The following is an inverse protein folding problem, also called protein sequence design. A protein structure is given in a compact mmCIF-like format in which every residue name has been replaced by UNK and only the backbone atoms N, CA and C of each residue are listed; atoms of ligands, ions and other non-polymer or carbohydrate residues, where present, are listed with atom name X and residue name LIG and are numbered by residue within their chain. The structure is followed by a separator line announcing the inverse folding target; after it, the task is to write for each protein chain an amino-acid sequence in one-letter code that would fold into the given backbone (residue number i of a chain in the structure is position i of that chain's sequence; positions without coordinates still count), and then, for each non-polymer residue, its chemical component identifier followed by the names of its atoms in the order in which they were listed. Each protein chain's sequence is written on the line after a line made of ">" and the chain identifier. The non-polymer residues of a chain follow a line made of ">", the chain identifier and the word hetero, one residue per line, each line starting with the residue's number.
data_IF_078589645142
#
_entry.id   IF_078589645142
#
_cell.length_a   1.000
_cell.length_b   1.000
_cell.length_c   1.000
_cell.angle_alpha   90.00
_cell.angle_beta   90.00
_cell.angle_gamma   90.00
#
_symmetry.space_group_name_H-M   'P 1'
#
loop_
_entity.id
_entity.type
_entity.pdbx_description
1 polymer ?
#
# COMPACT_ATOMS: atom_id res chain seq x y z
N UNK A 1 23.53 7.49 26.49
CA UNK A 1 23.20 6.20 27.38
C UNK A 1 24.42 5.41 27.36
N UNK A 2 25.37 5.97 28.43
CA UNK A 2 26.70 5.19 27.91
C UNK A 2 26.18 3.57 28.92
N UNK A 3 27.92 2.60 28.20
CA UNK A 3 27.26 1.08 28.06
C UNK A 3 26.87 0.58 29.82
N UNK A 4 27.28 1.45 31.31
CA UNK A 4 27.19 0.84 32.05
C UNK A 4 25.31 0.98 32.25
N UNK A 5 24.89 2.68 31.83
CA UNK A 5 23.62 2.80 32.22
C UNK A 5 22.53 1.87 31.15
N UNK A 6 23.26 0.99 30.32
CA UNK A 6 22.37 0.32 29.01
C UNK A 6 22.15 -1.11 30.00
N UNK A 7 23.55 -1.61 30.45
CA UNK A 7 23.57 -2.85 31.28
C UNK A 7 22.54 -2.99 32.54
N UNK A 8 22.65 -1.28 33.34
CA UNK A 8 21.43 -1.47 34.88
C UNK A 8 19.77 -1.42 34.05
N UNK A 9 19.48 -0.70 32.78
CA UNK A 9 18.72 -0.43 32.50
C UNK A 9 18.18 -1.93 31.48
N UNK A 10 18.75 -2.97 31.21
CA UNK A 10 18.58 -3.73 30.88
C UNK A 10 18.50 -5.40 31.91
N UNK A 11 19.16 -5.16 33.24
CA UNK A 11 19.13 -5.85 33.98
C UNK A 11 17.02 -5.66 34.80
N UNK A 12 16.99 -4.29 34.80
CA UNK A 12 15.34 -3.99 34.88
C UNK A 12 14.13 -4.69 34.18
N UNK A 13 14.99 -4.77 32.82
CA UNK A 13 14.01 -5.50 31.87
C UNK A 13 13.82 -7.19 31.96
N UNK A 14 14.58 -7.32 32.53
CA UNK A 14 14.66 -9.33 33.06
C UNK A 14 13.19 -9.77 33.81
N UNK A 15 12.78 -10.73 33.47
CA UNK A 15 11.71 -11.45 34.03
C UNK A 15 11.66 -11.85 35.44
N UNK A 16 13.40 -11.65 36.39
CA UNK A 16 13.68 -11.76 37.62
C UNK A 16 13.58 -10.84 38.50
N UNK A 17 12.92 -9.07 37.34
CA UNK A 17 13.00 -8.15 37.91
C UNK A 17 12.07 -7.86 38.76
N UNK A 18 12.08 -7.24 39.89
CA UNK A 18 10.83 -6.76 40.50
C UNK A 18 9.77 -5.87 39.82
N UNK A 19 8.14 -6.33 39.73
CA UNK A 19 7.13 -5.66 38.44
C UNK A 19 7.48 -4.01 38.49
N UNK A 20 7.96 -3.18 39.52
CA UNK A 20 7.26 -1.49 39.74
C UNK A 20 8.89 -1.40 38.92
N UNK A 21 9.86 -2.23 38.84
CA UNK A 21 11.26 -1.79 38.25
C UNK A 21 11.19 -2.19 36.73
N UNK A 22 10.28 -2.94 36.44
CA UNK A 22 10.25 -3.55 34.99
C UNK A 22 9.34 -2.21 34.42
N UNK A 23 8.38 -2.04 35.04
CA UNK A 23 7.55 -0.57 35.08
C UNK A 23 8.04 0.66 34.36
N UNK A 24 8.68 0.98 35.17
CA UNK A 24 9.56 1.76 34.91
C UNK A 24 10.47 1.89 34.19
N UNK A 25 11.62 0.67 33.71
CA UNK A 25 12.45 0.36 33.18
C UNK A 25 11.67 0.16 31.49
N UNK A 26 10.20 -0.14 31.25
CA UNK A 26 9.81 -0.65 30.00
C UNK A 26 9.83 0.82 29.69
N UNK A 27 8.93 2.09 30.55
CA UNK A 27 8.48 3.62 30.01
C UNK A 27 9.53 4.37 29.53
N UNK A 28 10.40 3.78 30.59
CA UNK A 28 11.81 4.51 30.21
C UNK A 28 12.57 4.24 28.78
N UNK A 29 12.58 2.96 28.17
CA UNK A 29 12.56 2.76 26.82
C UNK A 29 11.97 3.14 25.83
N UNK A 30 10.58 2.64 26.40
CA UNK A 30 9.49 3.64 25.74
C UNK A 30 9.55 5.22 25.25
N UNK A 31 9.84 6.25 26.17
CA UNK A 31 10.53 7.53 26.02
C UNK A 31 11.29 7.62 25.24
N UNK A 32 12.57 6.72 25.46
CA UNK A 32 13.76 6.75 24.57
C UNK A 32 12.99 6.86 22.90
N UNK A 33 12.31 5.81 22.41
CA UNK A 33 11.94 5.12 20.89
C UNK A 33 10.93 6.90 20.62
N UNK A 34 10.63 7.70 21.49
CA UNK A 34 10.25 8.56 20.32
C UNK A 34 10.93 9.37 19.64
N UNK A 35 12.04 9.50 20.02
CA UNK A 35 13.64 10.30 18.87
C UNK A 35 14.34 9.32 17.59
N UNK A 36 14.48 10.16 17.28
CA UNK A 36 15.15 8.93 15.91
C UNK A 36 17.01 8.48 16.31
N UNK A 37 17.17 9.52 17.38
CA UNK A 37 18.30 9.22 18.14
C UNK A 37 18.12 7.93 18.62
N UNK A 38 17.29 8.01 20.14
CA UNK A 38 17.09 6.65 20.74
C UNK A 38 16.32 5.44 20.25
N UNK A 39 15.45 5.65 18.86
CA UNK A 39 15.52 4.61 18.04
C UNK A 39 16.77 3.98 17.47
N UNK A 40 17.42 4.47 17.29
CA UNK A 40 18.76 4.33 16.66
C UNK A 40 20.30 3.73 17.35
N UNK A 41 20.21 4.13 18.71
CA UNK A 41 20.93 3.43 20.02
C UNK A 41 20.08 2.36 20.30
N UNK A 42 19.17 2.20 20.41
CA UNK A 42 18.22 0.68 20.84
C UNK A 42 18.55 -0.13 19.81
N UNK A 43 18.38 -0.28 18.94
CA UNK A 43 18.38 -0.55 17.48
C UNK A 43 20.21 -0.87 17.49
N UNK A 44 21.01 -0.16 17.37
CA UNK A 44 22.65 -0.50 17.76
C UNK A 44 22.69 -1.82 18.60
N UNK A 45 21.87 -2.39 20.00
CA UNK A 45 21.88 -2.92 21.14
C UNK A 45 20.93 -3.89 20.74
N UNK A 46 21.26 -5.32 20.05
CA UNK A 46 20.19 -6.50 20.19
C UNK A 46 19.28 -6.99 21.62
N UNK A 47 20.22 -6.89 22.74
CA UNK A 47 19.58 -7.19 23.92
C UNK A 47 18.32 -6.37 23.80
N UNK A 48 18.31 -5.12 23.36
CA UNK A 48 16.48 -4.37 24.06
C UNK A 48 15.85 -5.05 23.40
N UNK A 49 16.18 -5.23 21.69
CA UNK A 49 15.36 -5.47 20.96
C UNK A 49 14.35 -6.96 21.22
N UNK A 50 15.75 -7.76 21.60
CA UNK A 50 14.88 -9.22 22.50
C UNK A 50 14.46 -9.01 23.65
N UNK A 51 14.56 -8.23 24.43
CA UNK A 51 14.04 -7.85 25.84
C UNK A 51 12.72 -7.74 25.43
N UNK A 52 12.67 -6.62 24.50
CA UNK A 52 11.22 -5.87 24.16
C UNK A 52 10.46 -6.96 23.69
N UNK A 53 10.95 -7.56 22.66
CA UNK A 53 10.42 -8.75 22.13
C UNK A 53 9.57 -9.87 22.86
N UNK A 54 10.38 -9.90 24.03
CA UNK A 54 10.06 -11.25 24.97
C UNK A 54 8.88 -10.82 26.24
N UNK A 55 9.32 -9.00 26.14
CA UNK A 55 8.36 -8.36 27.06
C UNK A 55 6.59 -8.35 26.68
N UNK A 56 7.18 -7.81 25.42
CA UNK A 56 5.66 -7.82 24.60
C UNK A 56 4.83 -9.04 24.01
N UNK A 57 5.14 -10.43 25.10
CA UNK A 57 4.20 -11.47 24.87
C UNK A 57 4.31 -11.51 27.02
N UNK A 58 4.62 -10.75 27.57
CA UNK A 58 4.15 -10.84 29.22
C UNK A 58 3.04 -11.07 29.44
N UNK A 59 2.81 -11.61 30.82
CA UNK A 59 1.37 -11.49 31.49
C UNK A 59 0.85 -10.39 32.19
N UNK A 60 1.51 -9.34 32.28
CA UNK A 60 0.98 -7.79 32.23
C UNK A 60 0.33 -7.24 31.34
N UNK A 61 -0.42 -6.96 31.19
CA UNK A 61 -0.94 -5.92 30.32
C UNK A 61 -0.57 -4.83 29.89
N UNK A 62 -0.01 -4.50 30.82
CA UNK A 62 0.49 -2.54 30.77
C UNK A 62 2.20 -2.99 30.66
N UNK A 63 3.07 -3.86 30.64
CA UNK A 63 4.36 -4.32 30.40
C UNK A 63 4.81 -4.63 28.93
N UNK A 64 3.77 -5.37 28.44
CA UNK A 64 3.23 -5.75 27.03
C UNK A 64 2.69 -5.07 26.45
N UNK A 65 1.63 -3.56 26.45
CA UNK A 65 1.54 -3.10 26.01
C UNK A 65 2.64 -1.59 25.42
N UNK A 66 3.19 -1.11 26.73
CA UNK A 66 4.74 -0.33 26.34
C UNK A 66 5.61 -1.03 25.86
N UNK A 67 6.34 -2.23 26.10
CA UNK A 67 6.69 -3.10 25.40
C UNK A 67 6.20 -2.84 23.54
N UNK A 68 5.16 -3.05 23.22
CA UNK A 68 4.46 -3.19 21.96
C UNK A 68 5.05 -1.75 21.35
N UNK A 69 4.38 -0.68 21.83
CA UNK A 69 4.28 0.14 21.80
C UNK A 69 5.96 1.00 21.31
N UNK A 70 6.65 0.31 22.03
CA UNK A 70 8.37 0.44 21.84
C UNK A 70 8.83 0.11 20.51
N UNK A 71 8.14 -1.35 20.48
CA UNK A 71 8.39 -1.67 19.27
C UNK A 71 7.82 -1.31 17.87
N UNK A 72 6.80 -0.59 17.85
CA UNK A 72 5.86 -0.17 16.86
C UNK A 72 6.96 1.31 16.71
N UNK A 73 7.49 1.89 17.67
CA UNK A 73 8.31 3.23 17.06
C UNK A 73 9.44 2.59 16.80
N UNK A 74 10.04 1.64 17.38
CA UNK A 74 11.62 0.97 16.74
C UNK A 74 11.27 0.65 15.36
N UNK A 75 10.11 -0.02 14.80
CA UNK A 75 10.12 -0.56 13.45
C UNK A 75 9.46 0.61 12.56
N UNK A 76 9.43 1.81 12.59
CA UNK A 76 9.69 2.90 12.05
C UNK A 76 10.64 3.48 11.53
N UNK A 77 11.60 3.28 12.47
CA UNK A 77 13.27 3.52 12.09
C UNK A 77 13.75 2.67 10.90
N UNK A 78 14.20 3.57 9.78
CA UNK A 78 15.37 2.95 8.42
C UNK A 78 16.12 1.82 9.00
N UNK A 79 16.52 0.76 8.76
CA UNK A 79 17.33 -0.33 8.80
C UNK A 79 17.06 -1.01 10.08
N UNK A 80 15.68 -0.92 10.92
CA UNK A 80 14.87 -1.94 12.29
C UNK A 80 14.51 -2.87 11.62
N UNK A 81 14.23 -3.36 10.08
CA UNK A 81 13.78 -4.48 10.05
C UNK A 81 14.42 -6.09 10.20
N UNK A 82 15.76 -5.57 10.18
CA UNK A 82 16.83 -6.34 10.22
C UNK A 82 16.79 -6.71 11.63
N UNK A 83 16.83 -6.25 12.76
CA UNK A 83 16.85 -5.97 13.91
C UNK A 83 15.74 -7.08 14.52
N UNK A 84 14.60 -6.73 14.04
CA UNK A 84 13.27 -7.09 14.23
C UNK A 84 13.14 -8.49 13.90
N UNK A 85 13.76 -9.08 12.77
CA UNK A 85 13.62 -10.14 12.22
C UNK A 85 13.57 -11.70 12.55
N UNK A 86 14.12 -11.76 13.74
CA UNK A 86 14.41 -13.19 14.96
C UNK A 86 12.92 -13.01 15.82
N UNK A 87 12.73 -11.98 15.59
CA UNK A 87 11.20 -11.99 16.65
C UNK A 87 9.87 -11.95 16.11
N UNK A 88 10.11 -11.60 14.56
CA UNK A 88 9.04 -11.73 13.81
C UNK A 88 7.64 -12.83 13.82
N UNK A 89 8.39 -14.21 13.60
CA UNK A 89 7.39 -15.29 13.53
C UNK A 89 6.87 -15.33 14.68
N UNK A 90 7.60 -15.13 15.93
CA UNK A 90 7.22 -15.34 17.35
C UNK A 90 6.00 -14.02 17.54
N UNK A 91 6.18 -13.47 16.95
CA UNK A 91 5.07 -12.02 17.13
C UNK A 91 3.96 -11.91 15.74
N UNK A 92 3.73 -12.57 15.02
CA UNK A 92 2.89 -13.05 13.67
C UNK A 92 2.36 -13.97 14.58
N UNK A 93 2.49 -15.07 15.00
CA UNK A 93 1.74 -15.84 16.03
C UNK A 93 0.53 -15.12 16.81
N UNK A 94 1.12 -14.27 17.13
CA UNK A 94 0.31 -13.67 18.14
C UNK A 94 -0.57 -12.64 18.13
N UNK A 95 0.06 -11.67 17.06
CA UNK A 95 -0.90 -11.18 16.08
C UNK A 95 -1.85 -11.44 15.79
N UNK A 96 -1.68 -12.78 15.37
CA UNK A 96 -2.89 -13.49 14.37
C UNK A 96 -3.91 -13.97 15.55
N UNK A 97 -3.86 -14.30 16.48
CA UNK A 97 -4.86 -14.24 17.67
C UNK A 97 -6.19 -13.67 17.68
N UNK A 98 -7.41 -14.41 17.58
CA UNK A 98 -8.33 -13.47 17.46
C UNK A 98 -8.61 -12.62 18.29
N UNK A 99 -8.37 -12.85 19.44
CA UNK A 99 -8.26 -12.17 21.03
C UNK A 99 -7.23 -11.20 20.86
N UNK A 100 -5.96 -10.61 20.33
CA UNK A 100 -5.13 -10.19 20.10
C UNK A 100 -5.54 -8.37 20.80
N UNK A 101 -5.48 -7.96 21.77
CA UNK A 101 -5.96 -6.65 22.04
C UNK A 101 -5.51 -5.51 21.66
N UNK A 102 -3.92 -5.40 21.08
CA UNK A 102 -3.32 -4.24 20.58
C UNK A 102 -3.38 -4.53 18.89
N UNK A 103 -4.54 -5.08 18.49
CA UNK A 103 -4.42 -5.70 16.36
C UNK A 103 -4.01 -3.85 15.84
N UNK A 104 -4.52 -2.77 16.22
CA UNK A 104 -4.19 -1.73 15.17
C UNK A 104 -2.49 -1.12 15.87
N UNK A 105 -1.80 -1.36 16.48
CA UNK A 105 -0.19 -1.76 16.97
C UNK A 105 -0.08 -2.23 16.18
N UNK A 106 -0.60 -3.49 16.47
CA UNK A 106 0.40 -4.75 15.40
C UNK A 106 0.42 -4.71 13.70
N UNK A 107 -0.70 -3.98 12.91
CA UNK A 107 -0.69 -3.81 11.97
C UNK A 107 0.40 -2.36 11.56
N UNK A 108 0.26 -1.26 12.34
CA UNK A 108 1.21 -0.03 11.70
C UNK A 108 3.14 -1.16 12.53
N UNK A 109 3.25 -2.13 13.29
CA UNK A 109 4.53 -2.37 13.27
C UNK A 109 4.48 -3.39 11.90
N UNK A 110 3.69 -3.92 11.43
CA UNK A 110 3.99 -4.76 10.47
C UNK A 110 4.03 -3.80 9.25
N UNK A 111 3.27 -2.95 8.76
CA UNK A 111 3.33 -2.25 8.00
C UNK A 111 4.85 -1.06 7.69
N UNK A 112 5.34 -0.79 9.45
CA UNK A 112 6.57 -0.46 9.20
C UNK A 112 7.81 -1.07 8.92
N UNK A 113 7.52 -2.52 9.46
CA UNK A 113 8.46 -3.69 8.85
C UNK A 113 8.59 -3.76 7.52
N UNK A 114 7.60 -3.76 6.99
CA UNK A 114 7.85 -4.18 5.43
C UNK A 114 8.22 -3.41 4.48
N UNK A 115 8.54 -2.00 5.00
CA UNK A 115 8.73 -1.06 4.15
C UNK A 115 10.47 -1.58 3.77
N UNK A 116 11.46 -2.71 4.22
CA UNK A 116 12.58 -2.84 4.07
C UNK A 116 12.07 -4.40 3.53
N UNK A 117 12.71 -4.38 1.88
CA UNK A 117 12.21 -5.15 1.08
C UNK A 117 13.28 -7.19 1.54
N UNK A 118 14.55 -6.58 1.46
CA UNK A 118 15.34 -7.64 2.17
C UNK A 118 14.50 -8.44 3.55
N UNK A 119 14.34 -8.25 4.33
CA UNK A 119 13.46 -8.96 5.79
C UNK A 119 12.10 -9.27 5.06
N UNK A 120 11.53 -8.50 4.57
CA UNK A 120 9.84 -8.68 3.84
C UNK A 120 10.28 -10.47 3.34
N UNK A 121 11.07 -10.25 2.34
CA UNK A 121 11.47 -11.76 1.56
C UNK A 121 11.83 -13.04 2.00
N UNK A 122 12.43 -12.88 3.60
CA UNK A 122 12.84 -13.84 4.00
C UNK A 122 11.42 -14.34 4.67
N UNK A 123 10.85 -13.49 4.87
CA UNK A 123 8.96 -14.01 5.74
C UNK A 123 7.93 -14.26 4.97
N UNK A 124 8.09 -14.21 3.50
CA UNK A 124 7.25 -13.65 2.90
C UNK A 124 5.69 -15.02 2.27
N UNK A 125 6.52 -16.31 2.55
CA UNK A 125 5.50 -17.30 2.46
C UNK A 125 4.16 -17.16 4.44
N UNK A 126 4.93 -16.53 5.31
CA UNK A 126 4.21 -16.59 6.10
C UNK A 126 3.32 -15.44 6.56
N UNK A 127 3.69 -14.17 5.78
CA UNK A 127 2.77 -13.20 5.51
C UNK A 127 1.98 -13.58 4.38
N UNK A 128 2.29 -13.91 3.39
CA UNK A 128 1.17 -14.35 2.36
C UNK A 128 0.10 -15.67 3.39
N UNK A 129 0.21 -16.61 3.73
CA UNK A 129 -0.20 -17.54 4.09
C UNK A 129 -1.20 -17.02 5.13
N UNK A 130 -0.41 -16.06 6.18
CA UNK A 130 -1.38 -15.21 7.45
C UNK A 130 -2.39 -14.18 6.68
N UNK A 131 -1.83 -13.62 5.71
CA UNK A 131 -2.93 -12.16 4.99
C UNK A 131 -3.85 -13.12 4.09
N UNK A 132 -3.84 -14.18 2.92
CA UNK A 132 -4.51 -14.37 2.38
C UNK A 132 -5.41 -15.62 2.06
N UNK A 133 -4.88 -16.44 2.96
CA UNK A 133 -5.45 -17.73 3.16
C UNK A 133 -6.73 -17.85 3.55
N UNK A 134 -7.47 -16.78 3.92
CA UNK A 134 -8.93 -16.47 4.62
C UNK A 134 -8.83 -15.34 6.08
N UNK A 135 -9.35 -14.83 5.93
CA UNK A 135 -9.91 -13.75 6.70
C UNK A 135 -9.45 -14.14 8.23
N UNK A 136 -8.36 -14.15 9.23
CA UNK A 136 -8.18 -15.26 10.28
C UNK A 136 -9.33 -14.31 11.57
N UNK A 137 -10.10 -13.03 11.08
CA UNK A 137 -10.40 -12.29 12.05
C UNK A 137 -11.50 -11.45 11.39
N UNK A 138 -13.08 -11.58 11.67
CA UNK A 138 -14.13 -11.30 11.19
C UNK A 138 -14.10 -10.58 12.15
N UNK A 139 -13.67 -9.05 11.68
CA UNK A 139 -14.70 -7.72 12.69
C UNK A 139 -12.99 -7.24 13.32
N UNK A 140 -11.89 -7.84 12.88
CA UNK A 140 -11.34 -6.89 13.13
C UNK A 140 -11.14 -5.54 12.37
N UNK A 141 -9.88 -4.45 12.43
CA UNK A 141 -9.12 -3.01 11.58
C UNK A 141 -8.24 -4.03 10.67
N UNK A 142 -8.68 -4.75 9.73
CA UNK A 142 -7.31 -4.74 8.47
C UNK A 142 -6.85 -3.95 7.63
N UNK A 143 -7.43 -2.15 8.33
CA UNK A 143 -7.24 -0.78 7.38
C UNK A 143 -5.48 -0.75 7.64
N UNK A 144 -4.75 -0.72 8.25
CA UNK A 144 -3.22 -0.93 8.19
C UNK A 144 -2.95 -2.14 7.92
N UNK A 145 -3.04 -3.30 7.04
CA UNK A 145 -2.53 -4.38 6.61
C UNK A 145 -2.95 -3.86 4.86
N UNK A 146 -3.86 -2.97 4.47
CA UNK A 146 -3.66 -2.39 2.92
C UNK A 146 -1.85 -2.06 2.89
N UNK A 147 -1.12 -1.32 4.03
CA UNK A 147 0.08 -0.87 3.46
C UNK A 147 1.16 -2.04 3.84
N UNK A 148 0.65 -2.77 4.22
CA UNK A 148 1.82 -4.27 4.35
C UNK A 148 1.38 -5.16 3.16
N UNK A 149 0.31 -5.14 2.50
CA UNK A 149 -0.29 -5.70 1.10
C UNK A 149 0.90 -5.30 -0.06
N UNK A 150 0.85 -3.63 0.25
CA UNK A 150 1.33 -3.05 -0.48
C UNK A 150 2.91 -2.39 -0.81
N UNK A 151 3.54 -2.82 0.56
CA UNK A 151 5.00 -2.68 0.56
C UNK A 151 5.30 -4.35 0.19
N UNK A 152 4.91 -5.58 0.72
CA UNK A 152 5.25 -6.90 -0.25
C UNK A 152 5.04 -6.98 -1.68
N UNK A 153 4.12 -6.29 -2.30
CA UNK A 153 3.69 -6.79 -3.65
C UNK A 153 4.53 -5.50 -4.49
N UNK A 154 5.37 -5.01 -4.10
CA UNK A 154 6.61 -4.57 -4.82
C UNK A 154 7.62 -5.58 -5.07
N UNK A 155 8.27 -6.89 -4.29
CA UNK A 155 8.50 -7.60 -5.02
C UNK A 155 7.88 -8.59 -5.75
N UNK A 156 8.85 -9.30 -6.95
CA UNK A 156 8.10 -10.20 -8.16
C UNK A 156 7.44 -11.20 -7.02
N UNK A 157 7.96 -11.80 -6.14
CA UNK A 157 7.24 -13.56 -5.73
C UNK A 157 6.53 -13.11 -4.61
N UNK A 158 6.01 -12.01 -4.24
CA UNK A 158 4.78 -11.69 -3.25
C UNK A 158 3.21 -11.18 -4.66
N UNK A 159 3.43 -10.30 -5.87
CA UNK A 159 2.77 -10.37 -6.76
C UNK A 159 2.58 -11.75 -7.55
N UNK A 160 3.39 -12.85 -7.88
CA UNK A 160 3.57 -13.78 -8.63
C UNK A 160 1.97 -14.87 -7.68
N UNK A 161 2.32 -14.88 -6.02
CA UNK A 161 1.04 -15.29 -5.16
C UNK A 161 0.04 -14.25 -5.03
N UNK A 162 -0.17 -13.44 -5.13
CA UNK A 162 -0.85 -12.33 -5.08
C UNK A 162 -2.47 -12.92 -6.14
N UNK A 163 -1.54 -12.77 -7.60
CA UNK A 163 -1.36 -12.85 -8.77
C UNK A 163 -2.04 -14.25 -9.27
N UNK A 164 -1.70 -15.59 -8.32
CA UNK A 164 -1.87 -17.03 -8.32
C UNK A 164 -3.63 -17.29 -8.35
N UNK A 165 -4.18 -17.59 -9.88
CA UNK A 165 -5.28 -17.96 -9.96
C UNK A 165 -5.98 -18.73 -8.96
N UNK A 166 -5.45 -20.32 -8.26
CA UNK A 166 -5.38 -20.58 -7.09
C UNK A 166 -5.83 -20.28 -6.21
N UNK A 167 -7.21 -20.05 -5.42
CA UNK A 167 -7.31 -19.90 -4.32
C UNK A 167 -7.65 -18.05 -4.05
N UNK A 168 -7.65 -17.29 -5.37
CA UNK A 168 -8.73 -15.93 -5.40
C UNK A 168 -8.62 -14.85 -4.65
N UNK A 169 -6.94 -14.65 -4.12
CA UNK A 169 -6.40 -14.01 -3.39
C UNK A 169 -6.39 -12.18 -3.60
N UNK A 170 -6.27 -11.61 -4.75
CA UNK A 170 -6.65 -10.87 -5.51
C UNK A 170 -8.17 -10.19 -5.57
N UNK A 171 -8.80 -11.06 -5.90
CA UNK A 171 -10.44 -10.83 -6.01
C UNK A 171 -11.02 -10.73 -4.53
N UNK A 172 -10.56 -11.30 -3.62
CA UNK A 172 -10.80 -11.20 -2.23
C UNK A 172 -10.19 -9.87 -1.59
N UNK A 173 -9.29 -9.00 -2.40
CA UNK A 173 -9.07 -7.83 -2.32
C UNK A 173 -10.03 -6.63 -3.06
N UNK A 174 -10.85 -6.65 -4.00
CA UNK A 174 -11.53 -5.96 -5.40
C UNK A 174 -12.61 -5.05 -4.32
N UNK A 175 -13.46 -6.06 -2.88
CA UNK A 175 -14.98 -5.21 -2.80
C UNK A 175 -13.50 -4.30 -1.80
N UNK A 176 -12.50 -4.46 -1.54
CA UNK A 176 -12.38 -3.13 -0.50
C UNK A 176 -11.79 -1.65 -0.90
N UNK A 177 -11.64 -2.01 -2.52
CA UNK A 177 -11.32 -0.52 -3.30
C UNK A 177 -12.59 0.18 -2.82
N UNK A 178 -13.85 -0.20 -2.39
CA UNK A 178 -14.99 0.49 -2.35
C UNK A 178 -15.73 0.96 -1.06
N UNK A 179 -14.28 0.75 0.07
CA UNK A 179 -15.06 0.54 1.42
C UNK A 179 -15.10 2.05 2.26
N UNK A 180 -16.21 2.12 2.16
CA UNK A 180 -16.63 3.69 2.53
C UNK A 180 -15.89 3.92 4.18
N UNK A 181 -15.95 2.79 4.92
CA UNK A 181 -15.31 2.75 6.27
C UNK A 181 -13.46 3.09 6.63
N UNK A 182 -13.22 3.21 5.56
CA UNK A 182 -11.71 3.23 5.71
C UNK A 182 -10.70 3.73 4.24
N UNK A 183 -10.18 4.95 4.92
CA UNK A 183 -9.37 5.62 3.26
C UNK A 183 -7.88 4.50 3.25
N UNK A 184 -7.28 4.04 4.50
CA UNK A 184 -6.06 3.39 4.41
C UNK A 184 -6.51 2.19 3.89
N UNK A 185 -7.84 1.81 4.08
CA UNK A 185 -7.46 0.58 3.38
C UNK A 185 -8.37 0.40 2.23
N UNK A 186 -8.65 0.99 1.66
CA UNK A 186 -8.45 1.95 0.14
C UNK A 186 -7.38 1.62 -0.95
N UNK A 187 -6.73 2.83 -0.25
CA UNK A 187 -5.30 3.15 -0.38
C UNK A 187 -4.39 1.75 -0.38
N UNK A 188 -4.35 1.39 0.63
CA UNK A 188 -3.79 -0.29 0.96
C UNK A 188 -3.71 -1.19 -0.63
N UNK A 189 -5.29 -1.49 -0.81
CA UNK A 189 -5.63 -2.25 -1.92
C UNK A 189 -5.24 -1.10 -3.61
N UNK A 190 -5.57 0.10 -3.58
CA UNK A 190 -4.65 0.63 -5.18
C UNK A 190 -3.64 0.15 -5.07
N UNK A 191 -2.75 0.17 -4.17
CA UNK A 191 -1.36 0.42 -4.27
C UNK A 191 -0.78 -0.93 -4.62
N UNK A 192 -1.61 -1.75 -3.84
CA UNK A 192 -1.61 -3.80 -3.98
C UNK A 192 -1.72 -3.67 -5.88
N UNK A 193 -2.80 -3.35 -6.01
CA UNK A 193 -3.53 -3.48 -7.35
C UNK A 193 -2.35 -2.72 -8.69
N UNK A 194 -1.98 -1.67 -8.21
CA UNK A 194 -0.74 -1.16 -9.29
C UNK A 194 -0.02 -1.79 -9.47
N UNK A 195 0.54 -2.08 -7.99
CA UNK A 195 1.44 -2.49 -8.35
C UNK A 195 1.81 -4.15 -8.76
N UNK A 196 0.54 -4.75 -8.20
CA UNK A 196 0.30 -5.85 -9.58
C UNK A 196 0.69 -5.89 -10.75
N UNK A 197 0.08 -4.61 -11.12
CA UNK A 197 -0.10 -4.31 -12.58
C UNK A 197 1.28 -3.91 -13.35
N UNK A 198 2.34 -3.95 -12.81
CA UNK A 198 3.66 -3.71 -13.44
C UNK A 198 4.11 -5.09 -14.07
N UNK A 199 3.50 -6.46 -13.58
CA UNK A 199 3.30 -7.59 -14.62
C UNK A 199 2.62 -7.60 -15.40
N UNK A 200 2.90 -7.23 -16.74
CA UNK A 200 1.92 -6.98 -17.81
C UNK A 200 1.14 -8.42 -18.59
N UNK A 201 2.14 -9.62 -18.12
CA UNK A 201 1.67 -10.54 -18.13
C UNK A 201 -0.01 -11.46 -17.71
N UNK A 202 0.14 -10.70 -16.96
CA UNK A 202 -1.16 -11.11 -16.23
C UNK A 202 -2.42 -9.86 -16.46
N UNK A 203 -1.95 -8.59 -17.63
CA UNK A 203 -3.35 -7.59 -17.81
C UNK A 203 -4.42 -8.59 -18.60
N UNK A 204 -4.34 -9.21 -19.74
CA UNK A 204 -5.61 -9.68 -20.53
C UNK A 204 -6.15 -10.56 -19.53
N UNK A 205 -5.32 -11.19 -18.26
CA UNK A 205 -6.40 -12.41 -17.17
C UNK A 205 -7.22 -11.18 -16.44
N UNK A 206 -6.52 -9.97 -15.71
CA UNK A 206 -6.70 -9.46 -15.32
C UNK A 206 -8.28 -8.71 -15.54
N UNK A 207 -8.05 -8.09 -16.77
CA UNK A 207 -9.62 -7.58 -17.45
C UNK A 207 -10.49 -8.46 -17.84
N UNK A 208 -10.15 -9.72 -17.77
CA UNK A 208 -11.48 -10.66 -18.17
C UNK A 208 -11.96 -10.59 -17.77
N UNK A 209 -13.33 -11.31 -17.81
CA UNK A 209 -14.27 -12.06 -17.15
C UNK A 209 -13.94 -12.57 -15.79
N UNK A 210 -13.03 -13.14 -15.59
CA UNK A 210 -12.62 -14.06 -14.21
C UNK A 210 -12.14 -13.50 -13.50
N UNK A 211 -11.73 -12.52 -13.44
CA UNK A 211 -11.15 -11.13 -12.51
C UNK A 211 -12.25 -9.54 -12.57
N UNK A 212 -12.52 -9.51 -14.21
CA UNK A 212 -12.95 -8.14 -14.35
C UNK A 212 -12.68 -7.12 -13.41
N UNK A 213 -11.40 -6.70 -13.48
CA UNK A 213 -10.98 -5.24 -12.90
C UNK A 213 -11.29 -4.04 -13.02
N UNK A 214 -11.61 -3.88 -14.80
CA UNK A 214 -11.98 -2.53 -15.20
C UNK A 214 -12.71 -2.22 -14.59
N UNK A 215 -14.35 -2.51 -13.61
CA UNK A 215 -15.48 -1.91 -12.85
C UNK A 215 -14.74 -1.43 -11.54
N UNK A 216 -13.69 -2.39 -10.95
CA UNK A 216 -13.61 -1.66 -9.62
C UNK A 216 -12.40 -0.86 -9.59
N UNK A 217 -12.13 -0.54 -10.46
CA UNK A 217 -11.19 0.94 -10.93
C UNK A 217 -11.75 2.04 -11.41
N UNK A 218 -12.74 1.84 -12.25
CA UNK A 218 -13.50 3.00 -12.74
C UNK A 218 -14.03 3.59 -11.57
N UNK A 219 -15.22 3.15 -10.82
CA UNK A 219 -16.61 2.99 -10.14
C UNK A 219 -16.12 4.03 -9.00
N UNK A 220 -14.68 3.70 -8.15
CA UNK A 220 -14.40 5.33 -7.61
C UNK A 220 -14.55 6.68 -8.47
N UNK A 221 -13.52 6.43 -9.61
CA UNK A 221 -13.70 7.68 -10.69
C UNK A 221 -14.65 7.93 -11.31
N UNK A 222 -15.69 7.11 -11.17
CA UNK A 222 -16.94 7.93 -11.60
C UNK A 222 -17.79 9.04 -10.65
N UNK A 223 -18.63 9.97 -11.28
CA UNK A 223 -19.40 10.63 -10.33
C UNK A 223 -21.01 10.01 -10.81
N UNK A 224 -21.94 11.28 -10.59
CA UNK A 224 -23.13 10.69 -10.87
C UNK A 224 -23.84 11.73 -12.39
N UNK A 225 -22.45 11.86 -12.78
CA UNK A 225 -23.19 12.55 -14.48
C UNK A 225 -24.09 11.42 -15.14
N UNK A 226 -24.70 11.74 -16.31
CA UNK A 226 -25.74 11.53 -17.08
C UNK A 226 -24.85 11.31 -18.04
N UNK A 227 -24.78 10.08 -18.85
CA UNK A 227 -23.79 9.96 -20.21
C UNK A 227 -25.10 9.61 -21.31
N UNK A 228 -24.81 10.26 -22.55
CA UNK A 228 -25.90 9.78 -23.36
C UNK A 228 -25.75 8.29 -23.81
N UNK A 229 -27.57 7.84 -24.41
CA UNK A 229 -27.68 6.34 -24.10
C UNK A 229 -26.24 5.70 -25.08
N UNK A 230 -25.75 5.94 -26.26
CA UNK A 230 -24.33 5.25 -27.10
C UNK A 230 -23.53 5.64 -26.23
N UNK A 231 -23.23 6.29 -25.20
CA UNK A 231 -22.10 6.30 -24.09
C UNK A 231 -22.31 5.24 -23.33
N UNK A 232 -23.40 5.62 -22.77
CA UNK A 232 -23.76 4.57 -21.55
C UNK A 232 -23.75 3.08 -22.12
N UNK A 233 -24.55 2.29 -23.22
CA UNK A 233 -24.05 1.24 -23.92
C UNK A 233 -22.95 0.53 -23.36
N UNK A 234 -21.89 1.05 -23.94
CA UNK A 234 -20.33 0.97 -23.76
C UNK A 234 -19.75 0.83 -22.15
N UNK A 235 -20.03 1.32 -21.02
CA UNK A 235 -19.76 0.93 -19.78
C UNK A 235 -20.03 -0.48 -19.45
N UNK A 236 -19.25 -0.62 -18.46
CA UNK A 236 -19.37 -2.21 -17.79
C UNK A 236 -20.60 -1.52 -16.50
N UNK A 237 -21.73 -2.69 -16.49
CA UNK A 237 -23.11 -2.54 -15.78
C UNK A 237 -22.61 -1.86 -14.80
N UNK A 238 -21.87 -2.46 -13.95
CA UNK A 238 -21.95 -1.39 -12.70
C UNK A 238 -21.52 0.04 -12.88
N UNK A 239 -20.69 0.66 -14.02
CA UNK A 239 -21.25 1.99 -14.15
C UNK A 239 -22.27 2.80 -14.85
N UNK A 240 -23.33 1.80 -15.30
CA UNK A 240 -24.39 1.95 -15.80
C UNK A 240 -25.39 2.96 -14.98
N UNK A 241 -26.28 3.72 -14.99
CA UNK A 241 -27.14 4.35 -14.50
C UNK A 241 -26.39 4.95 -12.51
N UNK A 242 -25.42 5.46 -12.73
CA UNK A 242 -25.16 5.52 -11.15
C UNK A 242 -26.23 6.85 -10.53
N UNK A 243 -26.65 6.59 -9.40
CA UNK A 243 -27.57 7.51 -8.46
C UNK A 243 -27.02 8.78 -8.35
N UNK A 244 -27.94 9.85 -7.90
CA UNK A 244 -27.09 11.26 -7.91
C UNK A 244 -26.15 11.35 -6.41
N UNK A 245 -26.25 10.10 -5.94
CA UNK A 245 -25.85 10.60 -4.61
C UNK A 245 -24.21 9.88 -4.79
N UNK A 246 -23.89 9.32 -5.64
CA UNK A 246 -22.73 8.72 -6.04
C UNK A 246 -21.75 10.03 -6.00
N UNK A 247 -20.93 9.41 -5.43
CA UNK A 247 -19.76 10.41 -4.75
C UNK A 247 -18.36 9.50 -5.44
N UNK A 248 -17.17 10.41 -6.22
CA UNK A 248 -16.01 10.00 -6.52
C UNK A 248 -15.24 9.70 -5.31
N UNK A 249 -13.91 8.74 -5.39
CA UNK A 249 -13.24 8.87 -3.84
C UNK A 249 -12.61 10.32 -4.09
N UNK A 250 -12.70 10.68 -2.46
CA UNK A 250 -12.17 11.62 -1.75
C UNK A 250 -10.94 11.81 -1.61
N UNK A 251 -10.07 10.78 -1.70
CA UNK A 251 -8.68 10.79 -1.67
C UNK A 251 -7.66 11.04 -2.70
N UNK A 252 -6.82 12.76 -3.23
CA UNK A 252 -6.31 12.29 -4.52
C UNK A 252 -5.19 11.01 -4.74
N UNK A 253 -4.72 11.21 -3.76
CA UNK A 253 -3.77 9.78 -3.88
C UNK A 253 -3.73 8.71 -4.33
N UNK A 254 -5.21 8.27 -4.03
CA UNK A 254 -6.06 6.93 -4.37
C UNK A 254 -6.38 7.25 -5.60
N UNK A 255 -7.12 8.36 -6.04
CA UNK A 255 -7.35 8.58 -7.15
C UNK A 255 -6.10 8.37 -8.21
N UNK A 256 -5.48 8.78 -7.91
CA UNK A 256 -4.06 8.86 -8.81
C UNK A 256 -3.77 7.43 -9.28
N UNK A 257 -3.60 6.79 -7.60
CA UNK A 257 -3.14 5.40 -8.06
C UNK A 257 -3.92 4.45 -8.78
N UNK A 258 -5.23 4.56 -9.05
CA UNK A 258 -6.16 4.20 -9.75
C UNK A 258 -5.93 4.77 -11.25
N UNK A 259 -5.47 5.58 -11.21
CA UNK A 259 -5.37 6.63 -12.51
C UNK A 259 -4.38 5.46 -13.38
N UNK A 260 -3.11 5.40 -12.34
CA UNK A 260 -1.89 4.61 -12.79
C UNK A 260 -1.87 3.73 -12.83
N UNK A 261 -2.85 2.60 -12.35
CA UNK A 261 -2.94 1.28 -12.58
C UNK A 261 -3.59 1.27 -13.84
N UNK A 262 -4.69 1.85 -14.61
CA UNK A 262 -5.50 1.79 -15.73
C UNK A 262 -4.29 2.31 -16.42
N UNK A 263 -3.49 3.09 -16.69
CA UNK A 263 -2.37 3.18 -17.23
C UNK A 263 -1.46 2.11 -17.57
N UNK A 264 -1.14 1.51 -16.65
CA UNK A 264 -0.23 0.23 -16.79
C UNK A 264 -1.62 -0.73 -17.61
N UNK A 265 -2.60 -0.96 -16.79
CA UNK A 265 -3.03 -1.68 -18.00
C UNK A 265 -3.41 -1.70 -19.64
N UNK A 266 -3.13 0.01 -20.09
CA UNK A 266 -3.30 0.14 -21.36
C UNK A 266 -1.33 0.09 -21.95
N UNK A 267 -0.66 -1.04 -21.18
CA UNK A 267 0.69 -0.70 -21.72
C UNK A 267 0.93 -1.52 -22.94
N UNK A 268 -0.02 -2.93 -22.80
CA UNK A 268 -0.69 -4.08 -23.72
C UNK A 268 -1.53 -3.61 -24.77
N UNK A 269 -1.57 -3.90 -25.84
CA UNK A 269 -2.17 -3.81 -27.38
C UNK A 269 -3.34 -4.36 -26.94
N UNK A 270 -3.76 -5.67 -26.08
CA UNK A 270 -5.38 -6.11 -25.86
C UNK A 270 -5.67 -5.05 -24.53
N UNK A 271 -4.93 -4.67 -24.05
CA UNK A 271 -5.12 -3.94 -22.37
C UNK A 271 -6.01 -2.49 -23.23
N UNK A 272 -5.06 -1.78 -24.04
CA UNK A 272 -5.37 -0.52 -24.40
C UNK A 272 -6.72 -0.79 -25.17
N UNK A 273 -7.10 -1.64 -26.17
CA UNK A 273 -8.03 -1.95 -26.49
C UNK A 273 -9.70 -2.52 -26.27
N UNK A 274 -9.27 -2.90 -25.15
CA UNK A 274 -10.01 -3.87 -24.15
C UNK A 274 -10.63 -1.93 -23.19
N UNK A 275 -9.84 -1.30 -22.73
CA UNK A 275 -9.87 -0.13 -21.91
C UNK A 275 -10.98 0.96 -22.44
N UNK A 276 -10.27 0.94 -23.91
CA UNK A 276 -10.57 2.07 -24.70
C UNK A 276 -12.26 1.84 -25.38
N UNK A 277 -12.52 0.05 -25.53
CA UNK A 277 -13.35 -0.48 -25.56
C UNK A 277 -15.00 -0.35 -24.73
N UNK A 278 -14.11 -0.61 -23.50
CA UNK A 278 -15.46 -0.17 -22.32
C UNK A 278 -15.95 0.95 -22.28
N UNK A 279 -15.42 1.96 -23.02
CA UNK A 279 -15.76 3.62 -22.36
C UNK A 279 -15.20 3.87 -21.76
N UNK A 280 -13.99 3.60 -21.21
CA UNK A 280 -13.42 4.19 -19.99
C UNK A 280 -12.97 6.04 -20.22
N UNK A 281 -12.68 6.25 -21.64
CA UNK A 281 -12.56 7.74 -21.99
C UNK A 281 -13.80 8.59 -21.24
N UNK A 282 -14.67 8.39 -21.21
CA UNK A 282 -16.07 8.83 -20.97
C UNK A 282 -16.03 9.05 -19.39
N UNK A 283 -15.64 8.24 -18.69
CA UNK A 283 -16.26 8.85 -17.16
C UNK A 283 -14.41 9.64 -16.82
N UNK A 284 -13.80 9.36 -17.49
CA UNK A 284 -12.24 10.12 -17.28
C UNK A 284 -12.33 11.78 -17.82
N UNK A 285 -13.06 11.88 -18.78
CA UNK A 285 -13.68 13.06 -19.44
C UNK A 285 -13.83 13.71 -18.41
N UNK A 286 -14.86 13.27 -17.66
CA UNK A 286 -15.83 14.50 -16.63
C UNK A 286 -14.85 14.11 -15.59
N UNK A 287 -14.57 13.23 -14.92
CA UNK A 287 -13.22 13.33 -13.50
C UNK A 287 -12.43 14.52 -14.23
N UNK A 288 -11.78 14.87 -15.17
CA UNK A 288 -10.74 15.73 -15.88
C UNK A 288 -11.30 16.87 -15.69
N UNK A 289 -12.98 17.06 -15.90
CA UNK A 289 -13.51 18.40 -15.63
C UNK A 289 -13.58 18.79 -14.40
N UNK A 290 -13.94 17.85 -13.56
CA UNK A 290 -14.48 17.90 -11.71
C UNK A 290 -12.92 17.92 -11.05
N UNK A 291 -12.01 17.61 -11.93
CA UNK A 291 -10.76 16.96 -10.86
C UNK A 291 -10.02 18.69 -10.04
N UNK A 292 -9.71 18.79 -8.78
CA UNK A 292 -9.44 20.13 -8.61
C UNK A 292 -7.52 19.61 -8.03
N UNK A 293 -7.04 18.73 -8.50
CA UNK A 293 -5.90 17.99 -7.73
C UNK A 293 -4.92 18.30 -8.86
N UNK A 294 -4.12 18.69 -9.21
CA UNK A 294 -3.06 19.12 -10.12
C UNK A 294 -2.32 17.49 -10.86
N UNK A 295 -1.56 16.82 -9.77
CA UNK A 295 -1.28 15.46 -9.96
C UNK A 295 -2.11 14.50 -10.22
N UNK A 296 -3.16 14.50 -9.94
CA UNK A 296 -4.37 14.07 -10.45
C UNK A 296 -5.04 14.10 -11.44
N UNK A 297 -4.71 15.05 -12.32
CA UNK A 297 -5.64 15.86 -13.51
C UNK A 297 -4.36 15.22 -14.00
N UNK A 298 -2.96 15.76 -14.10
CA UNK A 298 -1.64 15.48 -15.12
C UNK A 298 -1.93 13.42 -15.12
N UNK A 299 -2.20 12.56 -14.16
CA UNK A 299 -2.51 11.63 -14.23
C UNK A 299 -3.66 11.01 -15.22
N UNK A 300 -4.60 11.52 -15.24
CA UNK A 300 -5.67 11.37 -15.88
C UNK A 300 -5.75 11.99 -17.57
N UNK A 301 -4.50 13.20 -17.87
CA UNK A 301 -4.20 13.35 -18.61
C UNK A 301 -3.75 12.57 -19.65
N UNK A 302 -2.16 12.04 -18.90
CA UNK A 302 -1.68 11.21 -19.83
C UNK A 302 -2.14 9.78 -19.80
N UNK A 303 -3.85 9.01 -19.03
CA UNK A 303 -4.10 8.30 -19.64
C UNK A 303 -4.89 8.19 -20.86
N UNK A 304 -5.80 9.76 -20.91
CA UNK A 304 -6.72 9.93 -21.95
C UNK A 304 -6.13 10.06 -22.99
N UNK A 305 -4.67 10.53 -23.29
CA UNK A 305 -3.78 10.83 -24.63
C UNK A 305 -3.90 9.24 -24.73
N UNK A 306 -3.21 8.70 -24.18
CA UNK A 306 -3.10 7.04 -24.68
C UNK A 306 -4.34 6.32 -25.04
N UNK A 307 -5.58 6.70 -24.53
CA UNK A 307 -7.31 6.20 -25.20
C UNK A 307 -7.38 6.83 -26.40
N UNK A 308 -6.91 8.44 -26.42
CA UNK A 308 -7.62 9.00 -27.70
C UNK A 308 -6.42 8.84 -28.94
N UNK A 309 -5.32 8.70 -29.07
CA UNK A 309 -4.04 8.79 -29.63
C UNK A 309 -4.60 6.90 -30.37
N UNK A 310 -3.84 6.98 -31.34
CA UNK A 310 -3.95 6.30 -32.16
C UNK A 310 -2.78 4.94 -31.70
N UNK A 311 -3.39 3.64 -31.83
CA UNK A 311 -2.74 2.75 -32.16
C UNK A 311 -1.09 2.11 -32.26
N UNK A 312 -0.07 1.92 -31.13
CA UNK A 312 1.43 2.33 -31.72
C UNK A 312 1.49 1.09 -33.62
N UNK A 313 2.78 1.83 -34.14
CA UNK A 313 3.19 0.94 -34.85
C UNK A 313 3.47 -0.47 -34.59
N UNK A 314 3.60 -2.06 -34.88
CA UNK A 314 3.79 -3.06 -35.15
C UNK A 314 5.34 -3.03 -34.36
N UNK A 315 5.52 -3.76 -33.54
CA UNK A 315 6.63 -4.19 -32.65
C UNK A 315 6.73 -3.15 -31.28
N UNK A 316 5.95 -2.24 -31.70
CA UNK A 316 5.48 -1.56 -30.24
C UNK A 316 4.08 -2.00 -29.18
N UNK A 317 3.86 -3.44 -29.14
CA UNK A 317 2.25 -3.52 -28.13
C UNK A 317 2.48 -3.94 -27.60
N UNK A 318 3.76 -3.98 -26.19
CA UNK A 318 3.84 -3.67 -25.55
C UNK A 318 4.99 -2.90 -24.99
N UNK A 319 4.51 -1.40 -24.79
CA UNK A 319 4.77 -0.26 -24.40
C UNK A 319 6.15 -0.82 -22.90
N UNK A 320 6.28 -1.60 -22.28
CA UNK A 320 7.00 -2.00 -21.17
C UNK A 320 8.12 -2.60 -21.77
N UNK A 321 8.56 -3.01 -22.58
CA UNK A 321 9.18 -3.61 -23.22
C UNK A 321 10.23 -2.97 -24.23
N UNK A 322 9.46 -1.72 -24.48
CA UNK A 322 10.04 -1.03 -25.88
C UNK A 322 11.32 -0.65 -25.36
N UNK A 323 12.49 -0.40 -25.79
CA UNK A 323 13.67 0.41 -26.02
C UNK A 323 13.39 1.81 -25.51
N UNK A 324 13.51 2.86 -25.19
CA UNK A 324 13.54 4.52 -25.52
C UNK A 324 14.54 4.73 -26.01
N UNK A 325 14.83 5.36 -26.91
CA UNK A 325 16.32 5.84 -27.45
C UNK A 325 16.61 7.25 -26.20
N UNK A 326 17.99 6.97 -26.31
CA UNK A 326 18.53 7.88 -24.96
C UNK A 326 17.95 9.56 -25.29
N UNK A 327 17.90 9.95 -26.46
CA UNK A 327 17.63 11.08 -26.86
C UNK A 327 15.71 11.44 -26.02
N UNK A 328 15.28 10.20 -26.30
CA UNK A 328 13.81 10.69 -25.95
C UNK A 328 13.52 10.70 -24.62
N UNK A 329 14.49 9.63 -23.72
CA UNK A 329 14.61 9.48 -22.40
C UNK A 329 14.85 10.87 -21.69
N UNK A 330 15.92 11.66 -22.41
CA UNK A 330 16.81 12.59 -21.90
C UNK A 330 15.60 14.02 -21.88
N UNK A 331 14.40 14.27 -23.04
CA UNK A 331 13.35 14.53 -23.55
C UNK A 331 12.21 14.59 -22.32
N UNK A 332 12.28 13.17 -22.06
CA UNK A 332 11.02 12.87 -21.36
C UNK A 332 11.66 13.68 -19.78
N UNK A 333 12.30 13.19 -19.52
CA UNK A 333 13.19 13.38 -18.34
C UNK A 333 13.43 15.25 -17.36
N UNK A 334 13.82 15.68 -18.92
CA UNK A 334 13.61 17.41 -19.36
C UNK A 334 12.24 17.58 -19.04
N UNK A 335 10.99 17.07 -19.21
CA UNK A 335 9.94 17.28 -19.18
C UNK A 335 9.03 17.31 -18.11
N UNK A 336 9.55 16.16 -16.93
CA UNK A 336 9.02 15.81 -16.43
C UNK A 336 9.58 16.44 -14.93
N UNK A 337 10.78 16.89 -15.15
CA UNK A 337 11.66 17.95 -14.03
C UNK A 337 10.74 19.17 -14.38
N UNK A 338 10.33 19.93 -15.62
CA UNK A 338 9.58 21.03 -15.79
C UNK A 338 7.96 20.93 -14.86
N UNK A 339 7.83 19.79 -15.37
CA UNK A 339 5.92 19.74 -14.38
C UNK A 339 6.26 19.49 -12.93
N UNK A 340 7.50 18.52 -12.55
CA UNK A 340 7.58 19.10 -10.84
C UNK A 340 7.90 20.78 -10.49
N UNK A 341 8.66 21.16 -11.45
CA UNK A 341 8.75 22.29 -10.76
C UNK A 341 7.50 23.51 -11.05
N UNK A 342 6.61 22.94 -12.17
CA UNK A 342 5.63 23.77 -12.53
C UNK A 342 4.81 23.23 -10.71
N UNK A 343 4.31 21.88 -10.39
CA UNK A 343 3.95 22.10 -9.14
C UNK A 343 4.47 22.30 -7.82
N UNK A 344 5.61 22.59 -8.11
CA UNK A 344 6.26 23.06 -6.82
C UNK A 344 6.18 24.43 -6.41
N UNK A 345 5.99 25.48 -7.72
CA UNK A 345 5.64 27.12 -7.60
C UNK A 345 3.89 26.95 -7.23
N UNK A 346 3.01 25.90 -7.74
CA UNK A 346 1.95 26.17 -7.53
C UNK A 346 1.52 25.82 -6.07
N UNK A 347 2.41 24.65 -5.86
CA UNK A 347 2.00 24.63 -4.29
C UNK A 347 2.43 25.59 -3.37
N UNK A 348 3.59 26.43 -3.83
CA UNK A 348 4.60 27.53 -2.95
C UNK A 348 3.67 28.95 -3.05
N UNK A 349 2.48 29.00 -4.20
CA UNK A 349 1.77 29.81 -4.30
C UNK A 349 0.54 29.86 -3.11
N UNK A 350 0.19 28.70 -3.50
CA UNK A 350 -0.90 28.39 -2.30
C UNK A 350 -0.53 28.62 -0.74
N UNK A 351 0.31 28.83 -0.29
CA UNK A 351 0.78 28.79 1.11
C UNK A 351 1.26 30.59 1.68
N UNK A 352 1.04 30.80 0.46
CA UNK A 352 1.47 32.36 0.46
C UNK A 352 0.39 33.12 0.61
#
# INVERSE_FOLDING_TARGET
>A
MEEREARELLAFLRPEARGELRGGAVELVLGLTGSAEGRRLLLARPAFVEALLALSGDPSAALAEAAFHALVNLAAEPGAAGALRAGLPGLLRRLLQPAFPLAAPACALLANWSREEGPCRELLAELLEAFCAHDPRPGAPWHHLGSLLANLSRLPEARDALLRRSGGALQRLLPFLHDAGSALRRRGVAGTLRNCCFDYRHHEWLLSEQVDLLPFLLLPLAGPEEFPEDEMEKLPLDLQYLPAEKQREPEADIRKMLLETLLLLTATKPGRLLVREKGTYFVLRELHKWEGDHGVRAACEKLIQVLIGDEPEAGMENLLEVKIPTEVEQQLQHLDQEEEEEEEVVLLERIA
#
